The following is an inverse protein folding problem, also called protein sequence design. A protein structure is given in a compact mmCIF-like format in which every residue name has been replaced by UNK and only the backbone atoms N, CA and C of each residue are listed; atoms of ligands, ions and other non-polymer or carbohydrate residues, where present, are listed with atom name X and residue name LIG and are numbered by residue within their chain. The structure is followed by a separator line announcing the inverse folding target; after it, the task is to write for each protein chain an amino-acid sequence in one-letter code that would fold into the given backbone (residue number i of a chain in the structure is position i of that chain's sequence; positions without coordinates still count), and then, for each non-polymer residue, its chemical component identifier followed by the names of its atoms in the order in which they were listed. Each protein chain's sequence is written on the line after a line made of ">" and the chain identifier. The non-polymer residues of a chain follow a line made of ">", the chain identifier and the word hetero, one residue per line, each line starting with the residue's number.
data_IF_695147398985
#
_entry.id   IF_695147398985
#
_cell.length_a   1.000
_cell.length_b   1.000
_cell.length_c   1.000
_cell.angle_alpha   90.00
_cell.angle_beta   90.00
_cell.angle_gamma   90.00
#
_symmetry.space_group_name_H-M   'P 1'
#
loop_
_entity.id
_entity.type
_entity.pdbx_description
1 polymer ?
#
# COMPACT_ATOMS: atom_id res chain seq x y z
N UNK A 1 -44.74 -0.68 -34.54
CA UNK A 1 -44.28 1.58 -34.79
C UNK A 1 -43.14 1.45 -33.86
N UNK A 2 -41.99 2.38 -34.47
CA UNK A 2 -40.63 2.18 -34.07
C UNK A 2 -40.95 2.60 -31.90
N UNK A 3 -39.74 2.98 -31.26
CA UNK A 3 -38.71 2.89 -31.33
C UNK A 3 -37.72 3.05 -30.00
N UNK A 4 -37.17 2.70 -29.27
CA UNK A 4 -35.45 2.70 -29.76
C UNK A 4 -34.73 2.04 -29.27
N UNK A 5 -33.52 1.93 -29.74
CA UNK A 5 -32.34 1.06 -29.27
C UNK A 5 -31.27 1.58 -29.17
N UNK A 6 -30.23 1.65 -28.71
CA UNK A 6 -28.79 1.76 -28.39
C UNK A 6 -27.70 1.07 -28.70
N UNK A 7 -27.34 -0.11 -28.96
CA UNK A 7 -25.87 -0.57 -28.75
C UNK A 7 -25.25 0.01 -29.27
N UNK A 8 -24.07 0.33 -28.59
CA UNK A 8 -22.56 0.83 -28.51
C UNK A 8 -21.61 0.23 -29.33
N UNK A 9 -21.57 0.60 -30.87
CA UNK A 9 -19.93 -0.63 -31.24
C UNK A 9 -18.79 0.36 -31.18
N UNK A 10 -17.90 -0.53 -30.34
CA UNK A 10 -16.42 -0.27 -30.15
C UNK A 10 -15.36 -0.48 -31.51
N UNK A 11 -15.47 0.18 -32.13
CA UNK A 11 -14.48 -0.06 -33.58
C UNK A 11 -14.02 1.22 -33.89
N UNK A 12 -12.60 1.18 -33.85
CA UNK A 12 -11.68 2.20 -34.26
C UNK A 12 -11.22 3.42 -33.05
N UNK A 13 -9.52 2.94 -32.81
CA UNK A 13 -8.93 3.96 -32.61
C UNK A 13 -7.61 3.61 -33.39
N UNK A 14 -7.31 4.72 -33.52
CA UNK A 14 -6.00 4.96 -34.82
C UNK A 14 -4.61 4.59 -34.39
N UNK A 15 -3.87 4.17 -34.85
CA UNK A 15 -2.46 4.22 -34.83
C UNK A 15 -2.09 5.07 -35.41
N UNK A 16 -1.67 6.32 -34.68
CA UNK A 16 -1.19 7.10 -35.22
C UNK A 16 -1.00 8.62 -34.32
N UNK A 17 -0.52 9.05 -33.06
CA UNK A 17 0.01 10.29 -32.73
C UNK A 17 1.16 9.95 -31.28
N UNK A 18 2.18 10.42 -32.09
CA UNK A 18 3.42 9.80 -30.82
C UNK A 18 4.89 9.96 -31.88
N UNK A 19 4.63 11.15 -31.95
CA UNK A 19 6.18 12.44 -32.77
C UNK A 19 6.31 13.66 -32.34
N UNK A 20 7.39 13.94 -32.21
CA UNK A 20 7.52 16.16 -31.97
C UNK A 20 7.58 16.59 -30.94
N UNK A 21 8.36 16.24 -30.10
CA UNK A 21 8.78 17.37 -29.62
C UNK A 21 10.26 17.44 -29.73
N UNK A 22 10.40 18.76 -30.64
CA UNK A 22 12.10 18.71 -31.33
C UNK A 22 12.84 19.77 -30.58
N UNK A 23 14.07 18.73 -31.09
CA UNK A 23 15.12 19.31 -30.78
C UNK A 23 14.90 20.58 -30.99
N UNK A 24 16.32 21.32 -29.75
CA UNK A 24 17.13 22.31 -29.88
C UNK A 24 18.56 22.25 -28.51
N UNK A 25 18.97 21.70 -29.32
CA UNK A 25 20.53 21.78 -28.93
C UNK A 25 21.31 22.43 -29.78
N UNK A 26 21.65 23.61 -29.78
CA UNK A 26 22.28 24.41 -30.22
C UNK A 26 24.09 24.40 -29.88
N UNK A 27 24.45 23.96 -30.86
CA UNK A 27 26.28 24.29 -30.72
C UNK A 27 26.68 25.71 -31.04
N UNK A 28 26.99 26.69 -30.48
CA UNK A 28 27.88 27.26 -30.88
C UNK A 28 28.97 27.79 -29.80
N UNK A 29 30.21 27.19 -30.04
CA UNK A 29 31.15 28.44 -31.01
C UNK A 29 32.18 29.02 -29.89
N UNK A 30 33.23 28.75 -29.73
CA UNK A 30 34.62 28.84 -29.02
C UNK A 30 34.75 30.60 -28.60
N UNK A 31 34.34 30.86 -27.90
CA UNK A 31 34.98 32.52 -27.46
C UNK A 31 36.03 32.69 -26.22
N UNK A 32 36.68 32.98 -26.28
CA UNK A 32 38.48 33.09 -25.76
C UNK A 32 38.20 34.52 -24.64
N UNK A 33 38.69 34.59 -23.55
CA UNK A 33 39.44 35.89 -22.96
C UNK A 33 38.12 36.79 -22.05
N UNK A 34 37.80 37.19 -21.12
CA UNK A 34 39.56 37.51 -19.94
C UNK A 34 38.89 37.19 -18.88
N UNK A 35 40.49 37.49 -18.02
CA UNK A 35 40.52 37.47 -16.53
C UNK A 35 39.88 38.58 -15.40
N UNK A 36 40.08 37.60 -14.38
CA UNK A 36 39.86 38.52 -12.67
C UNK A 36 38.45 39.83 -13.02
N UNK A 37 36.96 39.09 -12.15
CA UNK A 37 36.83 39.86 -11.00
C UNK A 37 36.19 39.13 -10.28
N UNK A 38 36.07 39.47 -8.74
CA UNK A 38 35.93 38.14 -7.96
C UNK A 38 34.80 38.95 -7.21
N UNK A 39 33.23 39.21 -7.69
CA UNK A 39 32.17 40.12 -6.74
C UNK A 39 30.87 38.74 -7.55
N UNK A 40 30.57 38.88 -6.25
CA UNK A 40 28.89 38.08 -6.26
C UNK A 40 28.67 36.95 -7.18
N UNK A 41 29.02 35.46 -6.34
CA UNK A 41 28.64 34.10 -6.51
C UNK A 41 27.38 34.49 -5.25
N UNK A 42 26.32 34.89 -5.46
CA UNK A 42 25.48 34.27 -4.81
C UNK A 42 25.16 33.16 -5.14
N UNK A 43 25.41 32.13 -4.42
CA UNK A 43 25.32 30.83 -4.02
C UNK A 43 23.53 30.96 -4.07
N UNK A 44 22.77 30.31 -4.82
CA UNK A 44 21.21 30.00 -4.45
C UNK A 44 21.66 28.70 -4.04
N UNK A 45 21.46 28.54 -2.51
CA UNK A 45 21.72 28.28 -1.62
C UNK A 45 20.11 27.04 -1.58
N UNK A 46 20.17 26.37 -2.02
CA UNK A 46 19.39 24.83 -1.98
C UNK A 46 18.63 24.64 -0.68
N UNK A 47 17.50 25.07 -0.25
CA UNK A 47 17.00 24.75 1.39
C UNK A 47 17.37 23.38 1.89
N UNK A 48 17.96 23.57 2.94
CA UNK A 48 18.37 22.04 3.61
C UNK A 48 17.46 20.87 3.80
N UNK A 49 16.08 21.67 3.67
CA UNK A 49 15.30 20.98 4.13
C UNK A 49 13.66 21.01 3.17
N UNK A 50 12.99 19.69 2.97
CA UNK A 50 11.31 19.73 2.45
C UNK A 50 10.56 19.44 3.06
N UNK A 51 9.47 20.47 3.35
CA UNK A 51 8.28 20.37 4.23
C UNK A 51 7.32 19.94 3.26
N UNK A 52 6.92 18.00 3.49
CA UNK A 52 6.15 17.69 2.94
C UNK A 52 4.37 17.64 3.65
N UNK A 53 3.43 18.00 2.42
CA UNK A 53 2.32 17.82 2.84
C UNK A 53 1.66 16.08 2.92
N UNK A 54 0.39 15.93 3.70
CA UNK A 54 0.51 14.67 3.42
C UNK A 54 -0.24 14.65 1.80
N UNK A 55 -0.48 14.74 1.39
CA UNK A 55 -0.83 13.99 -0.26
C UNK A 55 0.72 13.47 -0.61
N UNK A 56 1.90 14.70 -0.24
CA UNK A 56 3.03 14.14 -1.06
C UNK A 56 3.64 12.61 0.12
N UNK A 57 3.10 12.46 0.84
CA UNK A 57 3.48 11.72 1.71
C UNK A 57 2.75 10.11 1.29
N UNK A 58 1.31 10.66 1.01
CA UNK A 58 0.27 9.51 0.58
C UNK A 58 1.56 8.81 -0.91
N UNK A 59 1.54 10.29 -1.97
CA UNK A 59 2.56 9.93 -3.32
C UNK A 59 3.33 8.53 -2.87
N UNK A 60 4.48 9.02 -1.74
CA UNK A 60 5.36 8.45 -1.73
C UNK A 60 5.07 6.66 -1.19
N UNK A 61 3.96 6.87 -0.01
CA UNK A 61 3.91 5.59 0.65
C UNK A 61 3.23 4.71 -0.87
N UNK A 62 2.53 5.01 -1.83
CA UNK A 62 1.54 4.25 -2.76
C UNK A 62 2.62 4.57 -3.79
N UNK A 63 3.67 4.84 -4.03
CA UNK A 63 4.75 4.91 -4.89
C UNK A 63 5.63 3.44 -4.93
N UNK A 64 6.05 3.36 -2.84
CA UNK A 64 6.61 2.30 -2.43
C UNK A 64 5.46 0.87 -2.35
N UNK A 65 4.11 1.60 -1.91
CA UNK A 65 3.66 -0.16 -2.10
C UNK A 65 3.34 -0.91 -3.57
N UNK A 66 3.35 0.46 -4.71
CA UNK A 66 3.13 -0.08 -6.15
C UNK A 66 4.50 -0.99 -6.74
N UNK A 67 5.71 -0.35 -6.18
CA UNK A 67 6.49 -1.11 -6.67
C UNK A 67 6.68 -2.56 -5.75
N UNK A 68 6.46 -3.06 -4.69
CA UNK A 68 6.68 -4.06 -4.05
C UNK A 68 5.10 -4.66 -4.51
N UNK A 69 4.58 -4.32 -5.14
CA UNK A 69 2.92 -5.05 -6.01
C UNK A 69 2.96 -5.39 -6.95
N UNK A 70 3.90 -5.12 -7.82
CA UNK A 70 4.23 -5.38 -8.71
C UNK A 70 5.18 -6.22 -8.89
N UNK A 71 6.30 -6.48 -7.83
CA UNK A 71 7.26 -7.42 -8.05
C UNK A 71 7.13 -8.86 -7.23
N UNK A 72 6.31 -8.55 -6.58
CA UNK A 72 5.61 -9.88 -5.41
C UNK A 72 4.35 -10.14 -5.48
N UNK A 73 3.78 -9.36 -6.75
CA UNK A 73 2.41 -9.66 -6.50
C UNK A 73 1.39 -10.18 -5.88
N UNK A 74 1.32 -9.46 -4.98
CA UNK A 74 0.34 -9.03 -3.37
C UNK A 74 -0.75 -8.45 -3.80
N UNK A 75 -1.36 -8.31 -2.83
CA UNK A 75 -2.31 -6.99 -2.51
C UNK A 75 -1.64 -5.47 -1.93
N UNK A 76 -2.34 -4.95 -2.08
CA UNK A 76 -1.48 -3.38 -1.29
C UNK A 76 -1.90 -3.26 -0.05
N UNK A 77 -2.52 -3.77 0.35
CA UNK A 77 -2.70 -4.20 1.85
C UNK A 77 -1.75 -4.98 2.57
N UNK A 78 -0.93 -6.31 1.77
CA UNK A 78 -0.23 -6.64 2.27
C UNK A 78 1.13 -6.69 1.99
N UNK A 79 1.04 -5.47 1.27
CA UNK A 79 2.23 -5.03 0.42
C UNK A 79 2.85 -4.12 1.56
N UNK A 80 1.31 -2.91 2.03
CA UNK A 80 1.86 -2.20 3.40
C UNK A 80 2.43 -2.86 4.44
N UNK A 81 2.10 -3.89 4.94
CA UNK A 81 2.19 -5.16 5.97
C UNK A 81 3.80 -5.45 5.92
N UNK A 82 4.10 -5.60 4.54
CA UNK A 82 5.70 -6.11 4.21
C UNK A 82 6.53 -5.14 5.08
N UNK A 83 6.34 -4.17 3.88
CA UNK A 83 7.05 -2.87 4.09
C UNK A 83 7.00 -2.09 5.47
N UNK A 84 5.71 -2.32 6.48
CA UNK A 84 6.09 -1.58 7.95
C UNK A 84 7.14 -2.59 8.31
N UNK A 85 7.02 -3.63 8.02
CA UNK A 85 7.89 -5.15 9.03
C UNK A 85 9.67 -4.52 8.68
N UNK A 86 9.86 -4.09 7.09
CA UNK A 86 11.06 -3.94 6.75
C UNK A 86 11.09 -1.88 6.49
N UNK A 87 10.77 -1.53 7.58
CA UNK A 87 10.92 0.03 7.77
C UNK A 87 10.22 0.65 6.60
N UNK A 88 9.56 0.79 5.41
CA UNK A 88 9.59 1.33 4.08
C UNK A 88 10.66 1.47 3.31
N UNK A 89 11.57 0.62 3.19
CA UNK A 89 12.76 -0.05 2.42
C UNK A 89 12.60 -0.87 1.18
N UNK A 90 12.24 -0.64 0.50
CA UNK A 90 11.59 -1.53 -0.87
C UNK A 90 12.30 -2.39 -1.18
N UNK A 91 13.91 -1.53 -0.90
CA UNK A 91 15.23 -3.04 -1.79
C UNK A 91 15.44 -4.18 -0.57
N UNK A 92 14.91 -4.04 0.84
CA UNK A 92 15.49 -4.99 2.06
C UNK A 92 13.82 -5.56 1.55
N UNK A 93 12.88 -5.35 0.78
CA UNK A 93 11.97 -6.44 0.79
C UNK A 93 12.53 -8.07 0.33
N UNK A 94 12.44 -7.58 -1.13
CA UNK A 94 13.30 -8.58 -2.31
C UNK A 94 13.92 -9.72 -1.82
N UNK A 95 15.23 -9.45 -1.21
CA UNK A 95 15.77 -10.55 -0.78
C UNK A 95 15.27 -11.93 0.28
N UNK A 96 14.84 -11.28 1.84
CA UNK A 96 13.80 -11.99 2.22
C UNK A 96 12.92 -13.00 1.86
N UNK A 97 12.12 -12.06 1.27
CA UNK A 97 10.66 -12.51 0.41
C UNK A 97 11.28 -13.51 -0.21
N UNK A 98 12.40 -13.40 -1.36
CA UNK A 98 12.35 -14.45 -2.03
C UNK A 98 13.25 -15.90 -1.79
N UNK A 99 13.77 -15.78 -0.22
CA UNK A 99 14.54 -16.74 0.29
C UNK A 99 13.81 -17.55 1.09
N UNK A 100 12.96 -16.80 1.76
CA UNK A 100 11.71 -17.60 2.63
C UNK A 100 10.50 -16.73 2.92
N UNK A 101 9.87 -16.84 1.61
CA UNK A 101 8.31 -15.90 1.64
C UNK A 101 7.32 -16.66 2.81
N UNK A 102 7.53 -17.93 3.13
CA UNK A 102 6.33 -18.41 4.29
C UNK A 102 6.79 -17.62 5.80
N UNK A 103 8.07 -17.97 6.00
CA UNK A 103 8.38 -17.12 7.18
C UNK A 103 7.98 -15.56 7.22
N UNK A 104 8.19 -14.86 6.06
CA UNK A 104 8.30 -13.68 6.27
C UNK A 104 6.52 -13.25 6.09
N UNK A 105 6.07 -14.00 5.49
CA UNK A 105 3.97 -13.73 5.53
C UNK A 105 3.71 -14.23 7.28
N UNK A 106 4.41 -15.11 7.42
CA UNK A 106 3.94 -15.34 9.29
C UNK A 106 4.42 -13.91 9.98
N UNK A 107 5.39 -13.86 9.79
CA UNK A 107 5.69 -12.59 10.59
C UNK A 107 5.14 -11.44 10.38
N UNK A 108 4.14 -11.73 9.18
CA UNK A 108 3.61 -9.86 9.26
C UNK A 108 1.67 -10.43 9.28
N UNK A 109 1.79 -12.00 9.54
CA UNK A 109 0.41 -12.48 10.05
C UNK A 109 -0.33 -12.54 8.52
N UNK A 110 0.85 -12.51 7.48
CA UNK A 110 -0.26 -12.67 6.18
C UNK A 110 -0.45 -14.48 6.23
N UNK A 111 -1.40 -15.08 6.12
CA UNK A 111 -2.39 -16.38 6.22
C UNK A 111 -2.99 -16.04 5.16
N UNK A 112 -3.43 -17.62 4.49
CA UNK A 112 -4.64 -17.75 3.70
C UNK A 112 -5.96 -18.06 4.14
N UNK A 113 -6.81 -17.52 3.77
CA UNK A 113 -8.42 -17.30 4.83
C UNK A 113 -8.39 -19.31 4.90
N UNK A 114 -8.78 -19.20 6.21
CA UNK A 114 -8.84 -20.41 6.78
C UNK A 114 -10.10 -21.11 5.92
N UNK A 115 -10.53 -22.58 6.12
CA UNK A 115 -11.59 -23.77 5.51
C UNK A 115 -13.02 -22.26 5.79
N UNK A 116 -13.70 -22.02 4.67
CA UNK A 116 -15.07 -22.06 5.09
C UNK A 116 -15.90 -22.95 5.79
N UNK A 117 -16.41 -22.23 6.82
CA UNK A 117 -17.25 -22.73 7.24
C UNK A 117 -18.77 -23.05 6.90
N UNK A 118 -19.74 -24.15 7.36
CA UNK A 118 -20.77 -23.71 6.36
C UNK A 118 -21.81 -23.04 7.53
N UNK A 119 -21.68 -22.86 9.01
CA UNK A 119 -22.63 -22.36 9.89
C UNK A 119 -22.97 -21.47 9.78
N UNK A 120 -24.11 -21.25 9.71
CA UNK A 120 -24.93 -19.71 10.24
C UNK A 120 -24.89 -18.94 11.30
N UNK A 121 -24.28 -19.63 12.24
CA UNK A 121 -23.74 -19.03 13.46
C UNK A 121 -22.62 -19.23 14.48
N UNK A 122 -21.97 -18.87 14.80
CA UNK A 122 -21.01 -18.49 16.36
C UNK A 122 -20.93 -18.23 17.35
N UNK A 123 -20.11 -18.64 18.31
CA UNK A 123 -20.15 -17.87 19.80
C UNK A 123 -19.27 -17.16 19.13
N UNK A 124 -19.56 -15.83 20.68
CA UNK A 124 -18.11 -14.74 20.37
C UNK A 124 -17.60 -15.61 21.78
N UNK A 125 -16.31 -15.50 21.59
CA UNK A 125 -15.39 -15.98 22.61
C UNK A 125 -14.59 -14.90 23.78
N UNK A 126 -15.48 -14.07 23.55
CA UNK A 126 -14.91 -12.90 24.78
C UNK A 126 -16.49 -12.81 25.31
N UNK A 127 -17.96 -12.43 24.94
CA UNK A 127 -18.86 -12.42 25.75
C UNK A 127 -19.90 -13.62 25.61
N UNK A 128 -19.45 -14.64 25.20
CA UNK A 128 -19.80 -16.13 25.24
C UNK A 128 -21.65 -16.57 24.73
N UNK A 129 -21.92 -15.07 24.23
CA UNK A 129 -23.01 -14.96 23.69
C UNK A 129 -22.83 -15.08 21.67
N UNK A 130 -24.05 -16.74 21.15
CA UNK A 130 -24.12 -16.62 19.81
C UNK A 130 -24.66 -15.52 18.94
N UNK A 131 -24.06 -15.23 17.83
CA UNK A 131 -24.55 -14.30 16.51
C UNK A 131 -24.70 -15.25 15.17
N UNK A 132 -25.53 -14.66 14.55
CA UNK A 132 -25.56 -14.63 13.09
C UNK A 132 -24.10 -15.14 12.21
N UNK A 133 -23.16 -15.11 11.84
CA UNK A 133 -21.87 -15.46 10.80
C UNK A 133 -21.89 -14.07 10.47
N UNK A 134 -22.91 -13.82 9.39
CA UNK A 134 -22.73 -12.60 8.94
C UNK A 134 -22.51 -11.33 9.13
N UNK A 135 -23.06 -11.22 10.67
CA UNK A 135 -22.85 -10.00 11.58
C UNK A 135 -21.82 -10.04 12.39
N UNK A 136 -20.60 -11.25 11.93
CA UNK A 136 -19.65 -11.05 13.05
C UNK A 136 -18.43 -11.04 12.52
N UNK A 137 -17.10 -10.64 13.32
CA UNK A 137 -15.96 -10.02 12.22
C UNK A 137 -14.80 -11.16 12.72
N UNK A 138 -14.33 -11.14 11.92
CA UNK A 138 -12.53 -12.46 11.86
C UNK A 138 -11.61 -11.55 10.83
N UNK A 139 -10.42 -12.19 11.59
CA UNK A 139 -9.46 -11.60 10.66
C UNK A 139 -9.39 -12.78 9.72
N UNK A 140 -8.19 -13.06 8.91
CA UNK A 140 -8.06 -13.80 8.16
C UNK A 140 -7.62 -15.95 8.23
N UNK A 141 -7.52 -15.56 9.69
CA UNK A 141 -7.52 -16.97 10.07
C UNK A 141 -9.19 -17.44 10.75
N UNK A 142 -9.85 -16.50 10.63
CA UNK A 142 -11.72 -17.23 10.79
C UNK A 142 -12.04 -17.14 11.87
N UNK A 143 -11.32 -16.78 13.25
CA UNK A 143 -12.04 -16.67 14.32
C UNK A 143 -12.87 -15.56 14.36
N UNK A 144 -14.31 -15.90 14.54
CA UNK A 144 -15.08 -14.97 15.20
C UNK A 144 -15.62 -14.27 16.24
N UNK A 145 -15.83 -13.19 16.09
CA UNK A 145 -16.25 -12.09 17.10
C UNK A 145 -17.33 -11.28 17.12
N UNK A 146 -18.33 -10.86 18.04
CA UNK A 146 -19.26 -9.96 17.80
C UNK A 146 -19.22 -8.79 17.46
N UNK A 147 -20.14 -8.19 16.48
CA UNK A 147 -19.23 -6.99 15.94
C UNK A 147 -18.99 -6.01 17.29
N UNK A 148 -19.68 -6.03 18.47
CA UNK A 148 -19.20 -4.98 19.57
C UNK A 148 -17.46 -5.09 20.26
N UNK A 149 -17.46 -6.50 20.54
CA UNK A 149 -16.70 -7.12 21.34
C UNK A 149 -15.47 -6.82 20.15
N UNK A 150 -15.39 -6.84 18.60
CA UNK A 150 -14.49 -6.54 17.35
C UNK A 150 -14.16 -4.90 17.47
N UNK A 151 -15.19 -4.48 17.67
CA UNK A 151 -15.07 -3.20 17.95
C UNK A 151 -14.27 -2.51 19.01
N UNK A 152 -15.30 -3.24 20.28
CA UNK A 152 -13.89 -2.77 21.57
C UNK A 152 -12.81 -2.73 21.34
N UNK A 153 -12.20 -4.19 21.09
CA UNK A 153 -11.06 -4.68 20.94
C UNK A 153 -10.12 -3.90 19.75
N UNK A 154 -10.17 -3.42 18.57
CA UNK A 154 -9.53 -2.37 17.98
C UNK A 154 -9.67 -0.57 18.62
N UNK A 155 -10.41 -0.53 18.62
CA UNK A 155 -10.84 0.55 19.29
C UNK A 155 -9.63 0.80 20.58
N UNK A 156 -9.70 -0.10 21.58
CA UNK A 156 -8.71 -0.20 22.74
C UNK A 156 -6.79 -0.26 22.17
N UNK A 157 -7.03 -0.78 21.22
CA UNK A 157 -5.70 -1.24 20.26
C UNK A 157 -5.09 0.47 19.71
N UNK A 158 -6.07 1.18 19.19
CA UNK A 158 -6.03 2.30 18.14
C UNK A 158 -5.21 3.13 19.58
N UNK A 159 -6.43 3.85 20.43
CA UNK A 159 -6.06 4.19 22.07
C UNK A 159 -4.81 3.64 22.29
N UNK A 160 -4.01 2.92 22.42
CA UNK A 160 -2.92 2.20 22.89
C UNK A 160 -1.97 2.84 22.14
N UNK A 161 -1.92 3.02 20.90
CA UNK A 161 -0.90 4.24 20.27
C UNK A 161 -0.30 2.99 18.75
N UNK A 162 0.55 3.60 18.21
CA UNK A 162 0.63 2.82 16.95
C UNK A 162 1.22 1.27 16.70
N UNK A 163 1.17 0.80 17.91
CA UNK A 163 1.27 -0.65 17.91
C UNK A 163 0.08 -1.35 17.17
N UNK A 164 -1.40 -0.72 16.86
CA UNK A 164 -2.64 -1.09 16.65
C UNK A 164 -2.44 -1.29 14.92
N UNK A 165 -1.12 -0.94 14.63
CA UNK A 165 -0.89 -1.29 12.87
C UNK A 165 -0.67 -2.80 12.77
N UNK A 166 0.07 -3.10 14.28
CA UNK A 166 0.34 -4.69 13.97
C UNK A 166 -0.37 -5.80 14.80
N UNK A 167 -1.60 -5.58 14.70
CA UNK A 167 -3.08 -5.91 15.74
C UNK A 167 -3.00 -7.27 15.22
N UNK A 168 -3.45 -8.07 16.03
CA UNK A 168 -3.59 -9.49 16.07
C UNK A 168 -4.97 -9.93 16.24
N UNK A 169 -5.82 -11.11 15.61
CA UNK A 169 -6.24 -12.14 16.04
C UNK A 169 -6.63 -11.81 17.48
N UNK A 170 -7.46 -11.84 18.33
CA UNK A 170 -7.46 -11.87 19.79
C UNK A 170 -7.71 -13.48 20.62
N UNK A 171 -7.54 -14.31 19.32
CA UNK A 171 -7.31 -15.96 19.75
C UNK A 171 -6.10 -15.87 20.52
N UNK A 172 -5.52 -16.99 21.39
CA UNK A 172 -4.38 -16.80 22.06
C UNK A 172 -3.75 -17.82 21.13
N UNK A 173 -2.25 -17.26 20.78
CA UNK A 173 -1.18 -18.01 19.86
C UNK A 173 -1.13 -18.11 18.50
N UNK A 174 -2.69 -16.95 18.10
CA UNK A 174 -2.90 -17.11 16.80
C UNK A 174 -1.70 -15.72 16.17
N UNK A 175 -1.52 -15.69 14.97
CA UNK A 175 -0.48 -15.12 14.83
C UNK A 175 -1.43 -14.05 12.86
N UNK A 176 -2.16 -14.23 12.57
CA UNK A 176 -3.30 -13.44 11.73
C UNK A 176 -3.58 -12.53 12.23
N UNK A 177 -3.28 -11.24 11.28
CA UNK A 177 -3.73 -10.01 11.57
C UNK A 177 -5.24 -9.90 11.02
#
# INVERSE_FOLDING_TARGET
>A
MCESSAEYDFSGFDSGALLEIDAKIKVDEEKKVSVDDPSEAASSRRPLYKILNKQDLQLRRDDAIREVTSVLGISDDDASRVLRKFQWDVNRVHDPWFSDMDAVKASVGLQDPGPSTTADHATCMVCFDTFPLPEMRSAACRHHYCTACWRGYVNNAIANGPASLDLRCPTPKCKAC
#
